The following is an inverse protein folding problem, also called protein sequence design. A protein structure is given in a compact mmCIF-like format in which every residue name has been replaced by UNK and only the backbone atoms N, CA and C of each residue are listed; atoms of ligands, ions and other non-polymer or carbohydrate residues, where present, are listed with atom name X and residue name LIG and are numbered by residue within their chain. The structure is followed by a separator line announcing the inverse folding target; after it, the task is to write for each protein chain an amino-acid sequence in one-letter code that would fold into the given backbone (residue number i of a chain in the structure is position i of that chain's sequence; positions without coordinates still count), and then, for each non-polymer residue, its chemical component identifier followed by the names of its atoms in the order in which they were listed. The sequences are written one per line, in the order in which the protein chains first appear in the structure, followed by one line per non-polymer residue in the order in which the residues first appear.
data_IF_339108929123
#
_entry.id   IF_339108929123
#
_cell.length_a   1.000
_cell.length_b   1.000
_cell.length_c   1.000
_cell.angle_alpha   90.00
_cell.angle_beta   90.00
_cell.angle_gamma   90.00
#
_symmetry.space_group_name_H-M   'P 1'
#
loop_
_entity.id
_entity.type
_entity.pdbx_description
1 polymer ?
#
# COMPACT_ATOMS: atom_id res chain seq x y z
N UNK A 1 -54.66 28.98 22.77
CA UNK A 1 -53.24 29.45 21.93
C UNK A 1 -52.49 28.93 22.77
N UNK A 2 -51.21 28.89 22.04
CA UNK A 2 -49.94 28.32 22.38
C UNK A 2 -50.21 27.45 23.29
N UNK A 3 -49.57 26.03 22.72
CA UNK A 3 -48.14 25.55 21.79
C UNK A 3 -47.09 24.97 22.94
N UNK A 4 -47.11 23.84 22.64
CA UNK A 4 -44.95 23.49 22.78
C UNK A 4 -44.90 23.38 24.25
N UNK A 5 -44.95 21.62 24.63
CA UNK A 5 -44.03 20.81 25.14
C UNK A 5 -42.55 21.39 25.32
N UNK A 6 -42.03 21.21 26.58
CA UNK A 6 -40.36 21.36 26.62
C UNK A 6 -39.36 20.10 25.91
N UNK A 7 -38.69 20.44 25.01
CA UNK A 7 -37.94 19.60 24.38
C UNK A 7 -36.72 19.07 25.02
N UNK A 8 -36.08 17.94 24.91
CA UNK A 8 -35.28 17.64 25.33
C UNK A 8 -33.61 17.83 24.80
N UNK A 9 -32.94 18.57 26.08
CA UNK A 9 -30.95 17.90 25.38
C UNK A 9 -30.18 17.01 26.53
N UNK A 10 -30.09 15.94 26.29
CA UNK A 10 -29.14 15.15 26.07
C UNK A 10 -27.53 15.99 26.52
N UNK A 11 -27.41 14.98 27.74
CA UNK A 11 -25.62 15.02 28.11
C UNK A 11 -25.18 14.90 26.10
N UNK A 12 -24.19 15.81 25.91
CA UNK A 12 -23.34 15.43 24.75
C UNK A 12 -22.25 16.22 25.03
N UNK A 13 -21.01 15.27 25.54
CA UNK A 13 -19.77 15.64 25.65
C UNK A 13 -19.25 16.25 25.07
N UNK A 14 -19.06 17.80 24.88
CA UNK A 14 -18.32 18.46 23.61
C UNK A 14 -16.79 18.04 23.57
N UNK A 15 -15.84 17.71 22.82
CA UNK A 15 -14.99 17.51 22.62
C UNK A 15 -14.54 19.37 22.21
N UNK A 16 -14.00 19.71 23.10
CA UNK A 16 -13.34 21.52 23.06
C UNK A 16 -12.11 21.24 22.33
N UNK A 17 -12.19 21.85 20.93
CA UNK A 17 -11.44 21.92 19.82
C UNK A 17 -10.13 23.19 20.36
N UNK A 18 -9.48 22.65 21.49
CA UNK A 18 -8.13 23.44 22.20
C UNK A 18 -7.43 23.93 20.62
N UNK A 19 -7.35 24.98 20.40
CA UNK A 19 -6.13 25.67 19.63
C UNK A 19 -4.67 25.78 19.80
N UNK A 20 -3.82 25.29 18.87
CA UNK A 20 -2.39 24.72 19.11
C UNK A 20 -1.73 25.68 19.58
N UNK A 21 -2.00 27.03 19.56
CA UNK A 21 -1.20 28.06 20.24
C UNK A 21 -1.43 28.04 21.59
N UNK A 22 -2.17 27.49 22.34
CA UNK A 22 -2.16 27.26 23.66
C UNK A 22 -1.44 25.77 24.23
N UNK A 23 -0.45 25.32 23.52
CA UNK A 23 0.37 24.35 23.73
C UNK A 23 1.51 25.57 23.74
N UNK A 24 2.59 24.82 25.24
CA UNK A 24 4.06 25.40 25.23
C UNK A 24 4.79 24.76 24.32
N UNK A 25 5.57 25.46 23.43
CA UNK A 25 6.59 25.45 22.43
C UNK A 25 7.62 24.08 22.60
N UNK A 26 7.38 23.55 23.84
CA UNK A 26 8.21 22.70 24.38
C UNK A 26 7.55 21.11 23.70
N UNK A 27 6.50 21.56 24.13
CA UNK A 27 5.37 20.52 23.53
C UNK A 27 5.16 20.03 22.30
N UNK A 28 5.73 21.55 21.21
CA UNK A 28 5.73 21.19 19.78
C UNK A 28 6.81 20.51 19.17
N UNK A 29 8.17 21.32 20.25
CA UNK A 29 9.51 20.31 19.77
C UNK A 29 9.32 19.16 19.98
N UNK A 30 9.07 18.22 21.28
CA UNK A 30 9.19 17.02 21.39
C UNK A 30 7.96 16.24 20.45
N UNK A 31 7.07 16.85 20.10
CA UNK A 31 6.42 16.32 18.76
C UNK A 31 6.76 15.83 17.83
N UNK A 32 7.81 16.96 17.36
CA UNK A 32 8.38 17.25 16.11
C UNK A 32 9.90 16.12 16.19
N UNK A 33 10.30 16.16 17.21
CA UNK A 33 11.67 14.63 17.68
C UNK A 33 10.89 13.71 17.88
N UNK A 34 9.84 13.24 17.71
CA UNK A 34 8.83 12.06 18.20
C UNK A 34 8.30 11.79 16.87
N UNK A 35 8.18 12.93 16.07
CA UNK A 35 7.94 12.21 14.59
C UNK A 35 8.64 12.04 14.17
N UNK A 36 9.92 12.47 14.36
CA UNK A 36 11.79 12.43 13.27
C UNK A 36 11.79 11.32 13.86
N UNK A 37 12.11 10.60 15.02
CA UNK A 37 12.17 9.39 15.59
C UNK A 37 11.02 8.41 14.85
N UNK A 38 9.95 8.45 15.28
CA UNK A 38 8.76 7.37 14.31
C UNK A 38 9.23 7.22 13.10
N UNK A 39 9.29 8.38 12.25
CA UNK A 39 10.37 8.60 10.74
C UNK A 39 11.60 7.48 10.82
N UNK A 40 12.49 7.64 11.52
CA UNK A 40 13.25 7.01 11.54
C UNK A 40 13.42 5.30 11.85
N UNK A 41 12.51 4.67 13.07
CA UNK A 41 12.12 3.61 13.21
C UNK A 41 11.29 2.91 12.30
N UNK A 42 10.55 3.75 10.96
CA UNK A 42 9.60 3.37 9.85
C UNK A 42 10.54 3.00 8.94
N UNK A 43 11.67 4.20 8.94
CA UNK A 43 12.26 4.28 7.63
C UNK A 43 13.88 3.23 7.66
N UNK A 44 13.94 2.62 9.10
CA UNK A 44 14.94 1.28 9.43
C UNK A 44 14.62 -0.14 8.66
N UNK A 45 13.37 -0.02 8.33
CA UNK A 45 13.31 -1.56 8.01
C UNK A 45 12.20 -1.11 6.67
N UNK A 46 12.61 -0.99 5.58
CA UNK A 46 12.40 -1.52 4.42
C UNK A 46 11.87 -2.58 4.62
N UNK A 47 10.77 -3.59 4.13
CA UNK A 47 11.01 -4.91 4.17
C UNK A 47 10.59 -5.51 2.75
N UNK A 48 11.72 -5.79 1.80
CA UNK A 48 12.19 -5.84 0.81
C UNK A 48 11.61 -7.39 0.80
N UNK A 49 11.11 -8.21 1.39
CA UNK A 49 10.90 -9.57 1.63
C UNK A 49 9.43 -9.53 1.55
N UNK A 50 8.93 -8.42 2.06
CA UNK A 50 7.24 -7.94 1.70
C UNK A 50 6.76 -7.54 0.15
N UNK A 51 7.95 -6.88 -0.41
CA UNK A 51 7.91 -5.82 -1.58
C UNK A 51 7.91 -7.60 -2.45
N UNK A 52 8.98 -7.93 -2.48
CA UNK A 52 9.50 -9.62 -3.27
C UNK A 52 7.85 -10.27 -3.10
N UNK A 53 7.32 -10.32 -1.67
CA UNK A 53 5.93 -11.02 -2.48
C UNK A 53 5.00 -10.56 -2.48
N UNK A 54 4.56 -9.43 -2.52
CA UNK A 54 3.46 -8.37 -3.26
C UNK A 54 3.86 -8.80 -5.04
N UNK A 55 5.08 -8.44 -5.23
CA UNK A 55 5.42 -8.58 -7.06
C UNK A 55 5.05 -9.90 -7.57
N UNK A 56 5.43 -10.75 -6.55
CA UNK A 56 5.14 -12.28 -7.18
C UNK A 56 3.70 -12.70 -7.15
N UNK A 57 2.82 -12.13 -5.93
CA UNK A 57 1.41 -12.40 -5.87
C UNK A 57 0.67 -11.72 -7.11
N UNK A 58 1.06 -10.29 -7.45
CA UNK A 58 0.29 -9.70 -8.24
C UNK A 58 0.56 -10.34 -10.02
N UNK A 59 2.15 -10.72 -9.98
CA UNK A 59 2.56 -11.27 -11.38
C UNK A 59 1.39 -12.83 -11.90
N UNK A 60 1.69 -13.50 -10.48
CA UNK A 60 0.75 -14.79 -10.42
C UNK A 60 -0.57 -14.34 -10.83
N UNK A 61 -1.05 -13.55 -9.85
CA UNK A 61 -2.90 -13.24 -10.21
C UNK A 61 -2.89 -13.23 -11.38
N UNK A 62 -1.89 -12.29 -12.34
CA UNK A 62 -2.31 -12.16 -13.87
C UNK A 62 -2.01 -12.65 -15.03
N UNK A 63 -0.60 -13.75 -14.35
CA UNK A 63 -0.54 -14.97 -15.10
C UNK A 63 -1.73 -15.57 -15.67
N UNK A 64 -2.51 -15.82 -14.17
CA UNK A 64 -4.03 -16.78 -14.15
C UNK A 64 -4.73 -16.16 -14.74
N UNK A 65 -5.25 -14.80 -14.58
CA UNK A 65 -6.30 -14.17 -15.84
C UNK A 65 -5.89 -14.42 -17.21
N UNK A 66 -4.31 -14.30 -17.23
CA UNK A 66 -4.29 -13.89 -18.71
C UNK A 66 -4.57 -15.67 -19.61
N UNK A 67 -3.82 -16.46 -18.81
CA UNK A 67 -4.38 -17.71 -19.13
C UNK A 67 -5.94 -18.58 -19.06
N UNK A 68 -6.54 -17.89 -18.13
CA UNK A 68 -8.29 -18.33 -17.89
C UNK A 68 -8.68 -17.56 -19.43
N UNK A 69 -8.35 -16.56 -19.87
CA UNK A 69 -8.82 -15.83 -20.92
C UNK A 69 -8.08 -16.55 -22.33
N UNK A 70 -7.31 -17.05 -22.67
CA UNK A 70 -6.59 -17.80 -23.62
C UNK A 70 -7.35 -18.93 -23.66
N UNK A 71 -7.11 -19.19 -22.59
CA UNK A 71 -7.77 -20.86 -22.45
C UNK A 71 -9.49 -20.64 -23.03
N UNK A 72 -10.11 -19.65 -22.33
CA UNK A 72 -11.47 -19.38 -23.19
C UNK A 72 -11.66 -19.17 -24.31
N UNK A 73 -11.16 -18.41 -24.98
CA UNK A 73 -10.72 -18.24 -26.10
C UNK A 73 -10.81 -19.10 -27.56
N UNK A 74 -9.55 -19.97 -26.76
CA UNK A 74 -9.07 -20.43 -27.69
C UNK A 74 -8.71 -22.37 -27.80
N UNK A 75 -9.48 -22.59 -26.10
CA UNK A 75 -9.71 -23.76 -26.22
C UNK A 75 -8.39 -24.51 -25.51
N UNK A 76 -8.30 -26.00 -26.02
CA UNK A 76 -6.89 -26.75 -25.90
C UNK A 76 -5.50 -25.77 -26.40
N UNK A 77 -5.83 -25.61 -27.64
CA UNK A 77 -4.79 -24.60 -28.19
C UNK A 77 -4.34 -23.50 -27.62
N UNK A 78 -4.86 -23.05 -26.78
CA UNK A 78 -3.81 -21.70 -26.43
C UNK A 78 -2.76 -21.64 -26.17
N UNK A 79 -2.36 -22.60 -25.97
CA UNK A 79 -0.38 -22.73 -25.91
C UNK A 79 0.19 -21.98 -27.05
N UNK A 80 -0.30 -22.75 -28.81
CA UNK A 80 -0.04 -22.39 -29.01
C UNK A 80 0.10 -21.40 -30.18
N UNK A 81 -1.10 -20.54 -29.57
CA UNK A 81 -1.27 -19.04 -30.22
C UNK A 81 -0.17 -18.27 -29.41
N UNK A 82 0.32 -17.60 -30.91
CA UNK A 82 1.87 -16.94 -30.19
C UNK A 82 1.51 -15.78 -29.40
N UNK A 83 0.23 -14.89 -29.77
CA UNK A 83 -0.42 -13.86 -28.83
C UNK A 83 -0.14 -14.04 -27.43
N UNK A 84 -0.42 -15.28 -26.44
CA UNK A 84 -0.74 -15.75 -25.68
C UNK A 84 1.25 -16.13 -24.84
N UNK A 85 1.38 -16.69 -25.67
CA UNK A 85 3.21 -17.27 -25.29
C UNK A 85 3.66 -15.65 -25.12
N UNK A 86 4.01 -14.86 -26.10
CA UNK A 86 4.10 -13.42 -26.08
C UNK A 86 3.91 -12.63 -24.52
N UNK A 87 2.21 -12.91 -24.37
CA UNK A 87 1.71 -12.10 -23.35
C UNK A 87 2.36 -12.61 -21.94
N UNK A 88 2.33 -14.56 -21.36
CA UNK A 88 3.11 -14.87 -20.42
C UNK A 88 4.68 -14.54 -20.43
N UNK A 89 4.75 -14.85 -21.29
CA UNK A 89 6.56 -14.18 -21.47
C UNK A 89 6.40 -12.58 -20.82
N UNK A 90 6.18 -11.80 -21.43
CA UNK A 90 5.95 -10.34 -21.20
C UNK A 90 6.07 -9.97 -19.47
N UNK A 91 5.00 -11.04 -18.90
CA UNK A 91 4.27 -10.87 -17.67
C UNK A 91 5.66 -11.76 -16.61
N UNK A 92 6.35 -12.28 -16.94
CA UNK A 92 7.40 -13.27 -16.50
C UNK A 92 8.68 -12.24 -16.83
N UNK A 93 8.77 -11.82 -17.70
CA UNK A 93 10.28 -10.74 -17.79
C UNK A 93 9.36 -9.46 -16.68
N UNK A 94 8.43 -8.96 -16.80
CA UNK A 94 8.20 -7.83 -15.98
C UNK A 94 8.23 -8.40 -14.14
N UNK A 95 7.82 -9.42 -13.78
CA UNK A 95 8.41 -9.94 -12.45
C UNK A 95 9.81 -10.02 -12.52
N UNK A 96 10.40 -10.41 -13.15
CA UNK A 96 12.03 -10.67 -13.17
C UNK A 96 12.42 -9.04 -13.08
N UNK A 97 12.40 -8.21 -13.86
CA UNK A 97 12.80 -6.78 -14.01
C UNK A 97 12.48 -6.03 -12.52
N UNK A 98 11.25 -6.14 -11.98
CA UNK A 98 10.79 -5.62 -10.49
C UNK A 98 11.63 -6.13 -9.68
N UNK A 99 12.03 -7.81 -9.47
CA UNK A 99 12.48 -8.42 -8.41
C UNK A 99 14.11 -7.77 -8.45
N UNK A 100 14.47 -7.73 -9.36
CA UNK A 100 16.03 -7.28 -9.77
C UNK A 100 16.31 -5.71 -9.31
N UNK A 101 15.43 -4.92 -9.75
CA UNK A 101 14.94 -3.72 -8.84
C UNK A 101 15.06 -3.46 -7.49
N UNK A 102 14.69 -4.61 -6.62
CA UNK A 102 14.37 -4.77 -5.51
C UNK A 102 16.08 -5.23 -4.64
N UNK A 103 16.13 -5.97 -5.44
CA UNK A 103 17.38 -6.96 -5.21
C UNK A 103 18.45 -6.01 -5.05
N UNK A 104 18.48 -5.05 -6.34
CA UNK A 104 19.42 -3.68 -6.38
C UNK A 104 19.54 -2.69 -5.11
N UNK A 105 18.55 -2.71 -4.58
CA UNK A 105 17.75 -1.30 -3.91
C UNK A 105 18.13 -2.30 -2.50
N UNK A 106 18.42 -3.13 -2.12
CA UNK A 106 18.60 -3.87 -0.86
C UNK A 106 19.81 -4.06 -1.00
N UNK A 107 20.36 -4.53 -2.36
CA UNK A 107 21.89 -4.17 -2.03
C UNK A 107 22.66 -2.64 -1.36
N UNK A 108 22.24 -1.77 -2.57
CA UNK A 108 22.29 -0.59 -1.95
C UNK A 108 22.43 -0.13 -0.16
N UNK A 109 21.05 -0.15 -0.36
CA UNK A 109 20.19 -0.07 1.48
C UNK A 109 21.54 -1.10 2.11
N UNK A 110 22.52 -2.06 2.37
CA UNK A 110 22.88 -3.24 2.87
C UNK A 110 24.42 -2.09 2.86
N UNK A 111 24.87 -1.53 1.95
CA UNK A 111 25.99 -1.28 1.08
C UNK A 111 26.38 0.34 1.69
N UNK A 112 25.39 1.00 2.57
CA UNK A 112 25.44 2.28 2.97
C UNK A 112 25.59 2.38 4.56
#
# INVERSE_FOLDING_TARGET
MLCQTKQKTKDQKRFELVELSTFPDEVFEHAQQLAEQLRDQVAERRDFESERRRIKVFVSHRLRETAEYFMEAYGEKWKEEKSAVEKLKSLRNYMIEELVKIDKQEEMDQSN
#
